data_IF_882046526926
#
_entry.id   IF_882046526926
#
_cell.length_a   1.000
_cell.length_b   1.000
_cell.length_c   1.000
_cell.angle_alpha   90.00
_cell.angle_beta   90.00
_cell.angle_gamma   90.00
#
_symmetry.space_group_name_H-M   'P 1'
#
loop_
_entity.id
_entity.type
_entity.pdbx_description
1 polymer ?
#
# COMPACT_ATOMS: atom_id res chain seq x y z
N UNK A 1 -3.46 15.03 10.73
CA UNK A 1 -2.74 15.40 9.42
C UNK A 1 -1.22 15.25 9.37
N UNK A 2 -0.53 15.27 10.65
CA UNK A 2 0.85 15.21 10.42
C UNK A 2 1.64 13.65 9.86
N UNK A 3 0.76 12.50 9.95
CA UNK A 3 1.41 10.96 9.86
C UNK A 3 0.99 11.11 8.10
N UNK A 4 0.44 11.86 7.04
CA UNK A 4 0.17 11.81 5.85
C UNK A 4 1.61 12.85 5.38
N UNK A 5 1.57 14.05 5.54
CA UNK A 5 2.95 14.64 5.33
C UNK A 5 4.24 13.84 5.47
N UNK A 6 4.63 13.13 6.36
CA UNK A 6 5.25 12.26 6.89
C UNK A 6 5.97 11.13 5.87
N UNK A 7 4.40 10.65 5.75
CA UNK A 7 4.55 9.66 3.99
C UNK A 7 5.00 10.07 3.08
N UNK A 8 4.25 11.29 2.69
CA UNK A 8 4.53 11.36 1.24
C UNK A 8 6.07 12.18 1.09
N UNK A 9 6.31 12.60 2.00
CA UNK A 9 7.45 12.98 1.87
C UNK A 9 8.94 12.21 2.09
N UNK A 10 8.75 11.29 2.48
CA UNK A 10 9.78 9.96 2.48
C UNK A 10 9.65 9.35 1.14
N UNK A 11 8.10 9.18 0.62
CA UNK A 11 7.66 9.19 -1.17
C UNK A 11 8.60 9.71 -1.63
N UNK A 12 8.42 10.86 -1.88
CA UNK A 12 8.83 12.02 -2.90
C UNK A 12 10.21 11.88 -2.58
N UNK A 13 11.12 11.96 -1.68
CA UNK A 13 12.71 11.85 -1.70
C UNK A 13 13.18 10.56 -2.01
N UNK A 14 12.53 9.58 -1.87
CA UNK A 14 13.02 7.76 -2.40
C UNK A 14 12.30 7.62 -3.47
N UNK A 15 11.23 7.89 -4.02
CA UNK A 15 10.74 7.58 -4.87
C UNK A 15 9.95 5.80 -4.46
N UNK A 16 9.86 5.28 -2.98
CA UNK A 16 9.13 4.38 -2.72
C UNK A 16 8.83 4.47 -1.01
N UNK A 17 7.90 3.66 -0.96
CA UNK A 17 7.16 3.65 0.61
C UNK A 17 7.36 2.05 0.90
N UNK A 18 7.92 1.88 2.04
CA UNK A 18 8.23 0.74 2.38
C UNK A 18 8.43 -0.58 1.42
N UNK A 19 9.50 -0.20 0.72
CA UNK A 19 9.76 -1.27 -0.27
C UNK A 19 8.73 -1.54 -1.64
N UNK A 20 7.34 -0.55 -1.55
CA UNK A 20 6.67 -0.43 -2.85
C UNK A 20 7.09 0.76 -3.76
N UNK A 21 7.06 0.43 -5.06
CA UNK A 21 7.56 1.86 -5.91
C UNK A 21 6.62 1.88 -7.05
N UNK A 22 6.17 3.12 -7.91
CA UNK A 22 5.59 3.38 -8.88
C UNK A 22 6.08 2.58 -10.24
N UNK A 23 4.91 1.46 -10.49
CA UNK A 23 5.34 1.07 -11.70
C UNK A 23 4.50 1.94 -12.47
N UNK A 24 3.16 2.27 -12.24
CA UNK A 24 2.38 3.14 -13.67
C UNK A 24 1.16 4.23 -12.65
N UNK A 25 0.73 5.26 -13.57
CA UNK A 25 0.44 6.22 -13.56
C UNK A 25 -0.54 5.95 -14.52
N UNK A 26 -2.13 6.60 -14.25
CA UNK A 26 -3.19 6.53 -15.20
C UNK A 26 -3.65 7.95 -14.85
N UNK A 27 -4.22 8.86 -15.43
CA UNK A 27 -5.28 9.76 -15.45
C UNK A 27 -6.17 9.65 -16.38
N UNK A 28 -7.37 9.64 -15.80
CA UNK A 28 -8.68 9.12 -16.74
C UNK A 28 -9.77 9.97 -16.66
N UNK A 29 -10.07 10.44 -16.93
CA UNK A 29 -11.60 11.22 -17.27
C UNK A 29 -12.93 10.52 -16.94
N UNK A 30 -13.50 10.07 -15.48
CA UNK A 30 -14.42 9.32 -15.69
C UNK A 30 -15.50 10.40 -15.76
N UNK A 31 -17.55 9.69 -15.78
CA UNK A 31 -18.19 11.12 -15.63
C UNK A 31 -18.39 11.33 -14.41
N UNK A 32 -17.68 11.05 -13.39
CA UNK A 32 -17.94 12.25 -12.37
C UNK A 32 -16.93 12.89 -11.98
N UNK A 33 -15.92 13.33 -13.32
CA UNK A 33 -14.48 13.91 -12.70
C UNK A 33 -13.21 13.47 -13.48
N UNK A 34 -12.38 14.43 -12.80
CA UNK A 34 -10.55 13.22 -13.41
C UNK A 34 -10.38 12.25 -12.53
N UNK A 35 -10.28 11.20 -12.85
CA UNK A 35 -9.32 10.50 -12.06
C UNK A 35 -8.10 10.18 -12.35
N UNK A 36 -7.35 9.79 -10.88
CA UNK A 36 -5.90 9.32 -11.05
C UNK A 36 -5.72 8.12 -10.49
N UNK A 37 -5.40 6.75 -11.27
CA UNK A 37 -5.02 5.97 -10.56
C UNK A 37 -3.34 5.53 -10.71
N UNK A 38 -2.88 5.38 -9.68
CA UNK A 38 -1.20 5.01 -9.90
C UNK A 38 -1.66 2.94 -9.35
N UNK A 39 -0.39 2.73 -9.21
CA UNK A 39 -0.06 1.46 -9.54
C UNK A 39 1.44 1.28 -8.86
N UNK A 40 1.39 0.32 -7.72
CA UNK A 40 2.43 0.39 -6.93
C UNK A 40 2.74 -1.15 -7.03
N UNK A 41 4.17 -1.80 -6.67
CA UNK A 41 4.90 -3.04 -6.91
C UNK A 41 5.76 -3.12 -5.77
N UNK A 42 6.26 -3.68 -5.12
CA UNK A 42 7.38 -4.43 -4.30
C UNK A 42 7.70 -5.55 -5.36
N UNK A 43 7.39 -5.89 -6.74
CA UNK A 43 8.14 -6.92 -6.98
C UNK A 43 7.33 -8.57 -6.71
N UNK A 44 6.74 -8.62 -5.41
CA UNK A 44 5.94 -9.47 -5.31
C UNK A 44 4.45 -9.30 -5.59
N UNK A 45 4.09 -8.19 -4.70
CA UNK A 45 2.43 -8.18 -4.83
C UNK A 45 2.15 -6.11 -5.69
N UNK A 46 1.04 -6.27 -6.21
CA UNK A 46 0.88 -5.07 -7.08
C UNK A 46 0.18 -4.59 -5.87
N UNK A 47 -0.60 -3.01 -6.11
CA UNK A 47 -1.43 -2.32 -5.31
C UNK A 47 -1.87 -1.57 -5.92
N UNK A 48 -3.05 -1.36 -5.74
CA UNK A 48 -3.45 -0.51 -6.78
C UNK A 48 -4.85 0.64 -6.17
N UNK A 49 -4.83 1.70 -6.58
CA UNK A 49 -5.73 2.81 -6.23
C UNK A 49 -5.81 3.96 -6.69
N UNK A 50 -6.83 4.54 -6.87
CA UNK A 50 -7.76 5.85 -7.56
C UNK A 50 -8.33 6.76 -7.10
N UNK A 51 -8.00 8.01 -7.03
CA UNK A 51 -8.33 9.46 -6.24
C UNK A 51 -8.62 10.43 -7.51
N UNK A 52 -9.36 11.66 -6.82
CA UNK A 52 -9.46 12.52 -7.88
C UNK A 52 -7.96 13.22 -8.32
N UNK A 53 -7.55 12.95 -7.81
CA UNK A 53 -5.86 13.68 -7.66
C UNK A 53 -4.95 12.78 -6.92
N UNK A 54 -3.41 13.15 -7.35
CA UNK A 54 -2.52 12.25 -6.93
C UNK A 54 -2.02 11.69 -6.09
N UNK A 55 -1.99 12.70 -4.88
CA UNK A 55 -2.42 12.77 -3.62
C UNK A 55 -3.52 11.60 -2.96
N UNK A 56 -4.28 11.80 -2.94
CA UNK A 56 -5.57 10.83 -2.57
C UNK A 56 -5.15 9.82 -2.97
N UNK A 57 -5.03 9.21 -3.79
CA UNK A 57 -4.67 7.75 -4.96
C UNK A 57 -3.61 7.91 -3.72
N UNK A 58 -2.20 8.34 -3.67
CA UNK A 58 -1.06 8.11 -3.04
C UNK A 58 -1.44 7.80 -1.42
N UNK A 59 -2.19 8.68 -0.82
CA UNK A 59 -2.73 8.15 0.34
C UNK A 59 -3.67 6.47 0.35
N UNK A 60 -4.29 6.54 -0.28
CA UNK A 60 -4.82 5.24 -0.18
C UNK A 60 -4.15 3.91 -0.73
N UNK A 61 -2.96 4.31 -2.14
CA UNK A 61 -1.61 3.15 -1.78
C UNK A 61 -1.01 2.74 -0.30
N UNK A 62 -0.55 3.99 0.53
CA UNK A 62 0.06 3.73 1.30
C UNK A 62 -0.95 3.30 2.64
N UNK A 63 -2.23 3.42 2.71
CA UNK A 63 -3.31 2.50 3.83
C UNK A 63 -2.87 1.21 3.26
N UNK A 64 -3.38 0.68 1.91
CA UNK A 64 -3.06 -0.38 1.35
C UNK A 64 -1.90 -1.26 1.67
N UNK A 65 -1.15 -0.75 1.51
CA UNK A 65 0.66 -1.31 1.89
C UNK A 65 0.51 -1.55 3.03
N UNK A 66 0.37 -0.14 4.46
CA UNK A 66 0.20 -0.58 6.07
C UNK A 66 -0.37 -1.75 6.08
N UNK A 67 -1.77 -2.02 5.99
CA UNK A 67 -2.79 -2.90 6.08
C UNK A 67 -1.89 -4.22 5.29
N UNK A 68 -1.33 -4.33 4.46
CA UNK A 68 -0.91 -5.32 3.31
C UNK A 68 0.30 -5.84 5.19
N UNK A 69 1.65 -5.23 5.65
CA UNK A 69 2.59 -5.23 6.47
C UNK A 69 1.45 -5.78 8.22
N UNK A 70 0.36 -4.86 8.45
CA UNK A 70 -0.12 -5.42 9.40
C UNK A 70 -0.90 -6.57 9.43
N UNK A 71 -1.62 -7.13 8.33
CA UNK A 71 -2.20 -8.05 8.23
C UNK A 71 -1.08 -9.57 7.62
N UNK A 72 0.27 -9.31 7.06
CA UNK A 72 1.35 -10.10 7.37
C UNK A 72 1.68 -10.30 9.02
N UNK A 73 1.93 -9.48 9.58
CA UNK A 73 1.94 -9.91 10.90
C UNK A 73 1.07 -10.88 11.90
N UNK A 74 -0.12 -10.93 11.29
CA UNK A 74 -1.30 -11.74 12.10
C UNK A 74 -0.74 -13.21 11.63
N UNK A 75 -0.88 -13.17 10.35
CA UNK A 75 -0.49 -14.66 9.53
C UNK A 75 0.77 -15.52 10.23
N UNK A 76 1.82 -15.09 10.76
CA UNK A 76 2.98 -15.52 11.27
C UNK A 76 3.29 -16.21 12.60
N UNK A 77 1.93 -15.25 13.28
CA UNK A 77 1.88 -15.76 14.76
C UNK A 77 0.85 -16.85 14.52
N UNK A 78 -0.13 -17.02 13.79
CA UNK A 78 -1.09 -18.00 13.57
C UNK A 78 -0.23 -19.68 13.50
N UNK A 79 1.24 -19.41 12.52
CA UNK A 79 1.58 -20.98 11.91
C UNK A 79 2.59 -21.20 13.21
N UNK A 80 2.62 -20.30 14.43
CA UNK A 80 3.41 -21.03 15.45
C UNK A 80 3.24 -21.56 16.68
N UNK A 81 1.56 -21.41 16.68
CA UNK A 81 0.87 -21.60 17.70
C UNK A 81 -0.01 -23.30 17.87
N UNK A 82 0.34 -24.25 16.42
CA UNK A 82 -0.06 -25.36 15.61
C UNK A 82 0.76 -26.08 15.84
N UNK A 83 2.57 -25.94 16.53
CA UNK A 83 3.26 -26.81 16.22
C UNK A 83 3.53 -27.02 17.73
N UNK A 84 2.85 -27.05 18.64
CA UNK A 84 3.70 -27.17 20.37
C UNK A 84 2.31 -27.71 20.80
N UNK A 85 1.26 -28.47 20.01
CA UNK A 85 -0.13 -28.67 20.85
C UNK A 85 -0.33 -30.31 20.36
N UNK A 86 0.90 -31.22 19.99
CA UNK A 86 0.90 -32.32 19.12
C UNK A 86 2.09 -33.12 19.16
N UNK A 87 2.27 -33.35 20.64
CA UNK A 87 3.11 -34.50 21.13
C UNK A 87 2.41 -35.47 22.51
N UNK A 88 2.50 -36.60 22.59
CA UNK A 88 1.72 -37.48 22.80
C UNK A 88 1.53 -37.10 24.65
#
# INVERSE_FOLDING_TARGET
>A
MKAIETRLKTYYKTGNYKGFYKTRESKMKLSGGPCTQLIFSNGYKEIIASGQFNEEALEKIFDKIDHYFASSSIRYQSSKERSFAASP
#
